data_IF_694855683006
#
_entry.id   IF_694855683006
#
_cell.length_a   1.000
_cell.length_b   1.000
_cell.length_c   1.000
_cell.angle_alpha   90.00
_cell.angle_beta   90.00
_cell.angle_gamma   90.00
#
_symmetry.space_group_name_H-M   'P 1'
#
loop_
_entity.id
_entity.type
_entity.pdbx_description
1 polymer ?
#
# COMPACT_ATOMS: atom_id res chain seq x y z
N UNK A 1 3.05 18.00 19.15
CA UNK A 1 3.36 16.94 20.41
C UNK A 1 1.77 16.18 19.35
N UNK A 2 1.93 15.42 19.08
CA UNK A 2 0.37 14.70 18.39
C UNK A 2 0.91 13.46 19.13
N UNK A 3 -0.54 13.37 19.52
CA UNK A 3 -1.13 12.29 20.66
C UNK A 3 -1.47 11.33 20.19
N UNK A 4 -1.44 10.23 20.89
CA UNK A 4 -1.48 8.59 20.80
C UNK A 4 -3.07 8.26 19.92
N UNK A 5 -3.78 9.13 20.20
CA UNK A 5 -5.33 9.43 20.07
C UNK A 5 -5.62 9.67 18.48
N UNK A 6 -4.44 10.54 18.27
CA UNK A 6 -4.36 10.71 16.40
C UNK A 6 -4.23 9.19 15.43
N UNK A 7 -3.54 8.38 15.84
CA UNK A 7 -3.94 6.97 15.11
C UNK A 7 -4.47 6.35 15.91
N UNK A 8 -5.44 6.77 16.73
CA UNK A 8 -6.41 5.24 17.47
C UNK A 8 -7.24 5.05 16.40
N UNK A 9 -7.10 3.98 15.43
CA UNK A 9 -7.71 3.40 14.53
C UNK A 9 -7.92 2.02 14.48
N UNK A 10 -9.16 1.64 14.19
CA UNK A 10 -9.21 -0.03 13.97
C UNK A 10 -8.72 -0.39 12.91
N UNK A 11 -6.87 -0.84 13.00
CA UNK A 11 -6.57 -2.07 11.73
C UNK A 11 -7.51 -2.59 11.06
N UNK A 12 -6.90 -2.28 9.55
CA UNK A 12 -7.77 -3.72 8.68
C UNK A 12 -7.42 -5.08 8.39
N UNK A 13 -8.07 -5.77 8.48
CA UNK A 13 -7.87 -7.49 8.52
C UNK A 13 -6.75 -7.60 9.68
N UNK A 14 -6.51 -7.17 10.65
CA UNK A 14 -5.37 -6.98 12.18
C UNK A 14 -4.76 -8.74 12.18
N UNK A 15 -5.95 -9.43 12.32
CA UNK A 15 -6.10 -11.06 13.28
C UNK A 15 -5.45 -11.92 11.89
N UNK A 16 -6.79 -11.80 10.51
CA UNK A 16 -6.14 -12.51 9.51
C UNK A 16 -5.14 -12.90 9.08
N UNK A 17 -4.30 -10.89 9.14
CA UNK A 17 -2.96 -10.71 8.24
C UNK A 17 -1.73 -11.20 9.36
N UNK A 18 -1.95 -11.78 10.73
CA UNK A 18 -0.75 -12.00 11.50
C UNK A 18 -0.98 -13.09 11.54
N UNK A 19 -2.27 -13.92 11.80
CA UNK A 19 -2.63 -15.50 11.43
C UNK A 19 -1.75 -16.02 10.34
N UNK A 20 -1.97 -15.70 9.04
CA UNK A 20 -1.77 -15.91 7.80
C UNK A 20 0.06 -15.89 8.01
N UNK A 21 0.18 -14.40 8.76
CA UNK A 21 2.05 -14.52 8.68
C UNK A 21 2.35 -16.08 9.84
N UNK A 22 1.70 -16.41 10.30
CA UNK A 22 2.33 -18.00 10.90
C UNK A 22 3.19 -17.36 12.02
N UNK A 23 3.25 -16.53 12.77
CA UNK A 23 4.08 -15.95 13.89
C UNK A 23 4.21 -16.62 14.53
N UNK A 24 6.42 -17.17 14.86
CA UNK A 24 6.59 -17.78 15.97
C UNK A 24 7.85 -17.02 16.86
N UNK A 25 7.92 -17.14 18.11
CA UNK A 25 8.60 -16.87 18.88
C UNK A 25 10.12 -17.07 18.38
N UNK A 26 11.50 -16.19 18.18
CA UNK A 26 12.51 -16.43 17.47
C UNK A 26 12.78 -16.18 16.00
N UNK A 27 11.32 -15.72 15.33
CA UNK A 27 11.65 -15.62 13.87
C UNK A 27 11.79 -14.07 13.96
N UNK A 28 11.89 -14.17 12.21
CA UNK A 28 12.63 -12.47 12.47
C UNK A 28 11.03 -11.87 11.08
N UNK A 29 10.43 -11.01 11.41
CA UNK A 29 9.38 -10.02 10.48
C UNK A 29 9.75 -8.71 10.04
N UNK A 30 9.16 -8.90 9.11
CA UNK A 30 9.07 -7.06 8.19
C UNK A 30 7.88 -6.71 8.38
N UNK A 31 6.87 -5.38 8.61
CA UNK A 31 6.29 -4.81 8.50
C UNK A 31 6.92 -3.39 7.57
N UNK A 32 6.24 -3.52 6.39
CA UNK A 32 6.74 -2.96 5.20
C UNK A 32 5.69 -1.45 5.57
N UNK A 33 4.50 -1.27 6.23
CA UNK A 33 3.75 -0.08 6.18
C UNK A 33 3.47 0.01 7.73
N UNK A 34 4.19 0.44 8.70
CA UNK A 34 4.41 0.39 9.98
C UNK A 34 3.14 1.29 10.53
N UNK A 35 2.65 2.57 10.01
CA UNK A 35 1.73 3.74 10.34
C UNK A 35 1.77 3.46 11.60
N UNK A 36 0.12 3.49 12.44
CA UNK A 36 0.09 3.08 13.61
C UNK A 36 0.69 2.38 14.89
N UNK A 37 1.62 1.34 13.87
CA UNK A 37 2.03 0.10 14.78
C UNK A 37 1.13 -0.88 14.81
N UNK A 38 -0.23 -0.77 14.98
CA UNK A 38 -0.91 -1.80 15.34
C UNK A 38 -0.28 -3.38 14.79
N UNK A 39 -0.44 -3.24 13.68
CA UNK A 39 0.05 -4.42 12.90
C UNK A 39 2.11 -5.11 13.49
N UNK A 40 2.35 -4.34 13.63
CA UNK A 40 3.69 -4.35 14.42
C UNK A 40 3.68 -5.09 15.56
N UNK A 41 2.48 -4.46 16.64
CA UNK A 41 2.21 -4.92 18.05
C UNK A 41 1.79 -6.06 17.91
N UNK A 42 0.78 -5.99 17.41
CA UNK A 42 0.42 -7.86 17.04
C UNK A 42 1.09 -9.12 16.86
N UNK A 43 2.18 -8.53 15.57
CA UNK A 43 3.70 -9.06 15.48
C UNK A 43 4.01 -9.90 16.48
N UNK A 44 4.70 -8.24 17.17
CA UNK A 44 5.43 -8.46 18.68
C UNK A 44 4.66 -9.52 19.47
N UNK A 45 3.69 -8.85 19.80
CA UNK A 45 2.92 -9.79 20.84
C UNK A 45 2.75 -11.65 20.62
N UNK A 46 2.97 -11.67 19.57
CA UNK A 46 3.24 -13.37 19.00
C UNK A 46 4.56 -13.76 18.98
N UNK A 47 5.06 -13.03 18.85
CA UNK A 47 6.82 -12.93 19.13
C UNK A 47 7.17 -13.72 20.05
N UNK A 48 6.47 -13.67 21.80
CA UNK A 48 6.57 -13.41 22.94
C UNK A 48 7.67 -13.15 23.42
N UNK A 49 8.03 -11.85 23.15
CA UNK A 49 9.28 -11.39 23.60
C UNK A 49 10.88 -12.31 22.61
N UNK A 50 10.62 -12.72 21.90
CA UNK A 50 12.02 -13.21 21.40
C UNK A 50 12.18 -13.27 19.30
N UNK A 51 12.93 -12.58 18.48
CA UNK A 51 13.45 -12.64 17.25
C UNK A 51 13.72 -11.50 17.14
N UNK A 52 13.56 -10.86 16.31
CA UNK A 52 13.65 -9.20 15.31
C UNK A 52 12.39 -9.10 14.61
N UNK A 53 12.10 -7.83 14.93
CA UNK A 53 10.76 -6.91 13.97
C UNK A 53 11.12 -5.63 13.30
N UNK A 54 11.29 -5.69 11.79
CA UNK A 54 11.68 -4.06 11.22
C UNK A 54 10.51 -3.50 10.79
N UNK A 55 10.31 -2.66 11.21
CA UNK A 55 9.25 -1.72 11.10
C UNK A 55 9.41 -0.45 10.13
N UNK A 56 8.79 -0.85 8.79
CA UNK A 56 9.25 0.15 8.03
C UNK A 56 8.35 1.59 7.26
N UNK A 57 8.13 2.29 7.45
CA UNK A 57 7.49 3.66 7.22
C UNK A 57 8.07 5.07 6.59
N UNK A 58 7.69 5.86 5.39
CA UNK A 58 8.27 7.00 4.82
C UNK A 58 7.88 7.47 5.31
N UNK A 59 6.77 7.92 6.37
CA UNK A 59 6.14 8.78 7.15
C UNK A 59 6.62 9.31 8.35
N UNK A 60 7.13 10.12 8.80
CA UNK A 60 7.76 9.94 10.10
C UNK A 60 7.05 10.40 10.80
N UNK A 61 5.31 10.96 10.58
CA UNK A 61 4.19 10.42 11.92
C UNK A 61 3.88 9.33 12.36
N UNK A 62 3.73 8.45 11.22
CA UNK A 62 4.13 6.85 11.19
C UNK A 62 4.82 6.49 12.18
N UNK A 63 6.02 6.83 12.09
CA UNK A 63 7.03 6.34 13.00
C UNK A 63 7.38 6.65 14.44
N UNK A 64 6.97 8.33 14.19
CA UNK A 64 6.53 8.40 15.82
C UNK A 64 5.94 8.22 16.48
N UNK A 65 4.71 7.77 16.23
CA UNK A 65 3.25 7.08 16.50
C UNK A 65 3.66 5.50 17.27
N UNK A 66 4.99 4.62 16.34
CA UNK A 66 5.12 3.62 16.70
C UNK A 66 5.90 3.88 17.40
N UNK A 67 6.95 5.00 17.81
CA UNK A 67 8.10 4.91 19.05
C UNK A 67 6.81 5.41 20.05
N UNK A 68 5.79 6.24 20.51
CA UNK A 68 5.09 6.00 21.14
C UNK A 68 4.67 4.49 21.85
N UNK A 69 4.64 4.12 21.02
CA UNK A 69 3.71 2.42 21.79
C UNK A 69 5.26 1.38 21.73
N UNK A 70 6.36 1.87 21.93
CA UNK A 70 7.92 1.46 22.18
C UNK A 70 7.38 0.01 23.17
N UNK A 71 6.57 0.33 24.01
CA UNK A 71 6.47 -0.31 25.08
C UNK A 71 6.01 -1.98 24.75
N UNK A 72 5.30 -2.04 23.44
CA UNK A 72 4.13 -2.94 22.94
C UNK A 72 5.37 -3.92 22.70
N UNK A 73 6.61 -3.52 22.13
CA UNK A 73 8.27 -3.85 21.47
C UNK A 73 8.96 -5.04 22.67
N UNK A 74 8.52 -4.39 23.46
CA UNK A 74 9.35 -5.31 24.67
C UNK A 74 9.48 -6.52 24.62
N UNK A 75 10.95 -7.30 24.78
CA UNK A 75 11.70 -8.25 25.07
C UNK A 75 12.04 -8.22 23.36
N UNK A 76 11.68 -7.95 22.37
CA UNK A 76 12.40 -8.08 20.49
C UNK A 76 13.22 -7.29 21.02
N UNK A 77 14.06 -7.66 19.58
CA UNK A 77 14.85 -6.87 18.66
C UNK A 77 14.31 -5.92 17.81
N UNK A 78 13.49 -4.93 18.44
CA UNK A 78 12.70 -4.05 17.05
C UNK A 78 13.43 -2.66 16.85
N UNK A 79 13.37 -2.89 15.25
CA UNK A 79 14.12 -2.23 14.43
C UNK A 79 13.10 -1.19 13.36
N UNK A 80 12.67 0.31 14.05
CA UNK A 80 12.04 1.27 13.13
C UNK A 80 13.01 1.95 12.06
N UNK A 81 12.34 1.54 11.08
CA UNK A 81 13.43 2.40 9.34
C UNK A 81 12.60 3.44 8.68
N UNK A 82 12.76 4.53 8.67
CA UNK A 82 12.43 5.51 7.79
C UNK A 82 12.96 5.08 6.45
N UNK A 83 12.32 4.54 5.34
CA UNK A 83 12.40 4.59 4.18
C UNK A 83 11.19 4.29 3.39
N UNK A 84 11.19 3.82 2.40
CA UNK A 84 10.41 3.09 0.97
C UNK A 84 9.96 1.78 1.28
N UNK A 85 9.21 0.89 1.45
CA UNK A 85 9.03 -0.28 1.29
C UNK A 85 9.45 -0.93 -0.07
N UNK A 86 9.90 -0.30 -0.86
CA UNK A 86 10.74 -0.72 -2.79
C UNK A 86 11.93 -1.11 -2.09
N UNK A 87 12.51 -0.71 -1.35
CA UNK A 87 14.27 -0.85 -0.96
C UNK A 87 13.71 -1.92 0.31
N UNK A 88 13.44 -2.65 0.34
CA UNK A 88 13.49 -3.67 1.49
C UNK A 88 14.61 -4.92 1.35
N UNK A 89 15.26 -4.57 -0.24
CA UNK A 89 16.63 -5.53 -0.69
C UNK A 89 17.90 -4.97 0.51
N UNK A 90 17.84 -3.64 0.21
CA UNK A 90 19.00 -2.87 1.16
C UNK A 90 18.93 -2.59 2.49
N UNK A 91 17.42 -2.37 2.65
CA UNK A 91 17.25 -2.29 4.49
C UNK A 91 17.34 -3.81 5.03
N UNK A 92 17.22 -4.77 4.23
CA UNK A 92 17.86 -6.29 5.22
C UNK A 92 19.08 -6.50 4.95
N UNK A 93 19.91 -6.30 4.08
CA UNK A 93 20.83 -6.19 4.09
C UNK A 93 22.20 -4.59 4.86
N UNK A 94 21.35 -3.62 4.90
CA UNK A 94 22.29 -2.42 6.01
C UNK A 94 22.38 -2.90 7.29
N UNK A 95 20.96 -3.85 8.11
CA UNK A 95 20.92 -4.26 9.00
C UNK A 95 21.16 -5.63 9.19
N UNK A 96 22.08 -6.63 8.31
CA UNK A 96 22.40 -7.79 8.32
C UNK A 96 21.72 -8.63 8.85
N UNK A 97 20.56 -9.10 8.59
CA UNK A 97 19.59 -9.72 9.65
C UNK A 97 19.40 -11.16 8.25
N UNK A 98 19.81 -11.01 6.97
CA UNK A 98 19.32 -12.11 6.16
C UNK A 98 18.24 -12.37 5.55
N UNK A 99 17.54 -13.72 5.39
CA UNK A 99 16.18 -13.98 5.04
C UNK A 99 15.73 -14.01 6.18
N UNK A 100 14.65 -13.67 5.65
CA UNK A 100 12.76 -13.63 6.93
C UNK A 100 11.87 -14.50 6.99
N UNK A 101 11.31 -14.42 8.42
CA UNK A 101 10.38 -15.30 8.48
C UNK A 101 9.07 -15.09 8.12
N UNK A 102 9.18 -13.82 7.97
CA UNK A 102 7.21 -13.08 7.16
C UNK A 102 7.93 -11.97 7.03
N UNK A 103 6.86 -11.17 5.81
CA UNK A 103 6.58 -10.07 5.64
C UNK A 103 5.45 -9.29 5.40
N UNK A 104 4.94 -8.36 5.58
CA UNK A 104 3.63 -8.11 5.48
C UNK A 104 3.67 -6.45 4.98
N UNK A 105 2.71 -6.14 4.15
CA UNK A 105 2.28 -4.68 3.45
C UNK A 105 0.64 -4.26 3.66
N UNK A 106 0.52 -3.77 4.19
CA UNK A 106 -0.90 -2.79 4.19
C UNK A 106 -1.05 -2.04 3.67
N UNK A 107 -0.93 -1.75 2.38
CA UNK A 107 -0.87 -0.48 1.01
C UNK A 107 -2.20 0.72 1.08
N UNK A 108 -1.80 1.62 0.47
CA UNK A 108 -1.97 2.36 0.39
C UNK A 108 -1.77 3.71 1.80
N UNK A 109 -3.06 4.43 2.22
CA UNK A 109 -2.89 5.71 3.32
C UNK A 109 -3.63 5.28 4.67
N UNK A 110 -2.57 5.81 5.35
CA UNK A 110 -3.12 5.57 6.92
C UNK A 110 -4.47 6.25 7.25
N UNK A 111 -5.05 6.02 8.27
CA UNK A 111 -6.24 6.73 9.02
C UNK A 111 -6.05 8.45 8.98
N UNK A 112 -4.62 8.58 9.83
CA UNK A 112 -4.36 9.73 10.18
C UNK A 112 -4.06 10.97 8.68
N UNK A 113 -3.36 9.95 7.70
CA UNK A 113 -3.32 10.46 6.19
C UNK A 113 -4.55 11.06 6.22
N UNK A 114 -5.48 10.70 5.89
CA UNK A 114 -6.66 10.66 5.60
C UNK A 114 -7.53 11.43 6.27
N UNK A 115 -7.66 11.65 8.03
CA UNK A 115 -8.23 12.11 8.76
C UNK A 115 -7.26 13.80 9.00
N UNK A 116 -6.19 13.95 9.01
CA UNK A 116 -5.44 15.31 8.94
C UNK A 116 -5.76 15.92 7.44
N UNK A 117 -6.59 16.90 7.58
CA UNK A 117 -7.12 17.91 6.48
C UNK A 117 -5.30 18.43 5.63
N UNK A 118 -4.18 18.97 6.59
CA UNK A 118 -3.29 19.26 5.99
C UNK A 118 -2.64 18.45 5.02
N UNK A 119 -2.50 17.49 5.33
CA UNK A 119 -2.04 16.49 4.47
C UNK A 119 -2.76 15.93 2.89
N UNK A 120 -3.64 16.74 2.73
CA UNK A 120 -4.55 16.86 1.57
C UNK A 120 -4.93 15.86 0.59
N UNK A 121 -5.02 14.79 1.78
CA UNK A 121 -5.45 13.25 0.89
C UNK A 121 -7.27 13.48 0.64
N UNK A 122 -7.60 13.72 1.73
CA UNK A 122 -9.17 13.90 1.56
C UNK A 122 -10.09 14.85 0.66
N UNK A 123 -10.81 14.35 -0.36
CA UNK A 123 -12.02 14.91 -1.19
C UNK A 123 -12.84 15.71 -0.14
N UNK A 124 -12.96 15.47 0.78
CA UNK A 124 -13.77 15.82 1.78
C UNK A 124 -13.78 17.33 3.20
N UNK A 125 -12.37 16.84 3.09
CA UNK A 125 -11.52 17.97 4.23
C UNK A 125 -11.11 18.91 3.63
N UNK A 126 -11.27 20.27 3.62
CA UNK A 126 -10.57 21.15 3.17
C UNK A 126 -8.74 21.49 3.93
N UNK A 127 -7.77 20.85 2.62
CA UNK A 127 -6.39 20.99 3.19
C UNK A 127 -5.94 21.57 1.32
N UNK A 128 -4.61 21.44 1.98
CA UNK A 128 -3.82 22.01 0.77
C UNK A 128 -3.62 20.88 -0.41
N UNK A 129 -3.54 21.15 -1.36
CA UNK A 129 -3.06 20.08 -2.54
C UNK A 129 -2.03 19.71 -2.16
N UNK A 130 -1.29 18.40 -1.21
CA UNK A 130 -0.62 17.70 -1.08
C UNK A 130 -0.11 16.20 -1.44
N UNK A 131 -0.53 15.51 -0.80
CA UNK A 131 -1.32 14.42 -0.93
C UNK A 131 0.28 13.17 -1.09
N UNK A 132 1.77 14.06 -0.46
CA UNK A 132 2.76 13.45 0.01
C UNK A 132 2.91 12.26 1.44
N UNK A 133 2.94 11.30 1.39
CA UNK A 133 3.20 9.74 1.90
C UNK A 133 4.71 10.62 3.00
N UNK A 134 5.28 10.66 2.50
CA UNK A 134 6.94 11.43 2.67
C UNK A 134 7.08 13.05 2.34
N UNK A 135 6.84 13.96 3.89
CA UNK A 135 6.63 15.26 3.30
C UNK A 135 8.13 15.81 2.64
N UNK A 136 9.42 15.17 2.34
CA UNK A 136 10.49 15.42 2.22
C UNK A 136 10.62 15.57 0.86
N UNK A 137 9.79 14.76 0.19
CA UNK A 137 9.42 14.44 -1.61
C UNK A 137 9.46 15.69 -1.88
N UNK A 138 9.60 15.85 -3.35
CA UNK A 138 9.17 17.28 -4.25
C UNK A 138 7.82 17.19 -4.52
N UNK A 139 7.10 16.12 -5.42
CA UNK A 139 5.81 15.92 -5.70
C UNK A 139 5.14 16.20 -5.18
N UNK A 140 4.08 17.62 -5.33
CA UNK A 140 2.88 17.65 -4.54
C UNK A 140 1.43 17.27 -5.59
N UNK A 141 0.66 16.88 -4.71
CA UNK A 141 -0.88 17.01 -5.80
C UNK A 141 -0.87 18.56 -6.23
N UNK A 142 -1.08 19.24 -5.84
CA UNK A 142 -0.61 20.64 -6.78
C UNK A 142 0.34 21.00 -7.75
N UNK A 143 1.45 20.09 -7.73
CA UNK A 143 2.79 20.56 -9.24
C UNK A 143 1.55 18.93 -10.18
N UNK A 144 1.34 18.35 -9.46
CA UNK A 144 0.45 17.05 -10.37
C UNK A 144 -0.38 18.39 -11.52
N UNK A 145 -1.63 18.63 -10.43
CA UNK A 145 -2.74 19.23 -11.08
C UNK A 145 -2.53 20.84 -11.95
N UNK A 146 -1.51 21.24 -11.68
CA UNK A 146 -1.50 22.47 -11.83
C UNK A 146 -0.27 22.59 -13.29
N UNK A 147 0.84 22.00 -13.63
CA UNK A 147 1.78 21.56 -14.17
C UNK A 147 1.59 20.50 -15.53
N UNK A 148 1.45 19.43 -14.95
CA UNK A 148 1.18 18.29 -15.98
C UNK A 148 0.41 18.80 -17.39
N UNK A 149 0.41 18.41 -18.37
CA UNK A 149 -0.14 18.33 -19.45
C UNK A 149 -1.39 17.86 -19.56
N UNK A 150 -2.24 18.29 -20.11
CA UNK A 150 -3.90 17.60 -20.78
C UNK A 150 -3.38 16.03 -20.62
N UNK A 151 -2.90 15.37 -21.66
CA UNK A 151 -2.32 14.15 -21.46
C UNK A 151 -1.67 13.48 -20.91
N UNK A 152 -1.33 13.83 -19.68
CA UNK A 152 -0.23 13.21 -18.29
C UNK A 152 -1.65 13.03 -17.72
N UNK A 153 -2.60 14.34 -17.38
CA UNK A 153 -3.67 14.32 -16.36
C UNK A 153 -4.56 13.14 -16.93
N UNK A 154 -4.94 12.71 -18.20
CA UNK A 154 -5.89 12.10 -19.01
C UNK A 154 -5.26 10.63 -18.38
N UNK A 155 -4.07 10.53 -18.76
CA UNK A 155 -3.84 9.02 -18.70
C UNK A 155 -3.48 8.51 -16.90
N UNK A 156 -3.35 9.61 -16.09
CA UNK A 156 -3.18 9.42 -15.07
C UNK A 156 -4.85 8.72 -14.61
N UNK A 157 -5.86 9.48 -15.05
CA UNK A 157 -7.39 9.31 -14.27
C UNK A 157 -7.87 7.99 -14.82
N UNK A 158 -7.45 8.19 -16.10
CA UNK A 158 -8.11 6.55 -16.67
C UNK A 158 -6.61 5.50 -16.30
N UNK A 159 -5.57 5.30 -16.23
CA UNK A 159 -4.59 3.98 -15.92
C UNK A 159 -4.66 4.16 -14.33
N UNK A 160 -4.86 5.04 -13.26
CA UNK A 160 -4.67 5.07 -11.92
C UNK A 160 -5.87 5.26 -11.34
N UNK A 161 -7.09 5.82 -11.97
CA UNK A 161 -8.23 6.40 -11.32
C UNK A 161 -9.25 4.97 -12.00
N UNK A 162 -8.96 4.45 -12.86
CA UNK A 162 -9.87 3.43 -13.62
C UNK A 162 -10.92 4.65 -13.88
N UNK A 163 -10.96 5.83 -14.58
CA UNK A 163 -11.82 6.73 -14.48
C UNK A 163 -12.68 7.32 -16.01
N UNK A 164 -13.80 6.67 -16.44
CA UNK A 164 -13.97 6.81 -17.80
C UNK A 164 -14.20 8.38 -18.57
N UNK A 165 -14.32 9.20 -17.14
CA UNK A 165 -14.19 10.33 -17.96
C UNK A 165 -12.82 11.35 -18.31
N UNK A 166 -11.69 10.50 -17.72
CA UNK A 166 -10.51 11.34 -17.56
C UNK A 166 -10.30 11.93 -18.84
N UNK A 167 -10.43 12.08 -20.18
CA UNK A 167 -9.91 13.47 -20.68
C UNK A 167 -10.80 14.48 -20.77
N UNK A 168 -12.04 14.48 -20.76
CA UNK A 168 -13.11 15.62 -19.86
C UNK A 168 -12.54 16.18 -18.77
N UNK A 169 -12.30 15.62 -17.91
CA UNK A 169 -11.75 16.12 -16.58
C UNK A 169 -10.46 16.71 -16.61
N UNK A 170 -9.46 16.29 -17.34
CA UNK A 170 -8.38 16.83 -17.77
C UNK A 170 -8.47 17.84 -18.72
N UNK A 171 -9.49 18.22 -19.47
CA UNK A 171 -9.84 19.36 -20.12
C UNK A 171 -10.05 20.30 -19.33
N UNK A 172 -10.76 20.36 -18.16
CA UNK A 172 -11.58 21.34 -17.07
C UNK A 172 -10.76 21.51 -16.78
N UNK A 173 -9.81 20.40 -15.71
CA UNK A 173 -8.58 21.21 -15.74
C UNK A 173 -7.60 21.90 -16.07
N UNK A 174 -7.06 21.66 -16.87
CA UNK A 174 -6.12 22.71 -17.80
C UNK A 174 -7.15 23.98 -18.08
N UNK A 175 -8.39 23.95 -18.71
CA UNK A 175 -9.00 25.42 -19.17
C UNK A 175 -8.93 26.03 -17.69
N UNK A 176 -9.54 25.35 -16.33
CA UNK A 176 -9.62 26.30 -15.44
C UNK A 176 -8.26 26.74 -14.30
N UNK A 177 -6.96 26.43 -14.15
CA UNK A 177 -5.90 26.58 -14.00
C UNK A 177 -5.52 27.53 -14.62
N UNK A 178 -5.70 27.84 -15.82
CA UNK A 178 -4.92 28.95 -16.42
C UNK A 178 -5.71 30.28 -16.31
N UNK A 179 -6.61 30.48 -15.25
CA UNK A 179 -7.47 31.62 -14.89
C UNK A 179 -7.13 31.71 -13.47
N UNK A 180 -6.98 30.62 -12.47
CA UNK A 180 -6.88 30.29 -10.77
C UNK A 180 -6.16 28.65 -10.88
N UNK A 181 -4.72 29.02 -10.16
CA UNK A 181 -4.18 27.59 -9.85
C UNK A 181 -5.06 26.78 -8.64
N UNK A 182 -5.12 25.73 -8.95
CA UNK A 182 -5.51 24.81 -7.83
C UNK A 182 -4.98 24.98 -6.54
N UNK A 183 -5.14 25.13 -5.12
CA UNK A 183 -4.47 25.07 -4.17
C UNK A 183 -4.68 24.34 -3.11
N UNK A 184 -6.36 24.17 -3.00
CA UNK A 184 -7.41 23.09 -2.08
C UNK A 184 -7.95 22.09 -2.33
N UNK A 185 -8.25 21.24 -1.74
CA UNK A 185 -8.56 19.74 -2.11
C UNK A 185 -9.89 19.91 -2.53
N UNK A 186 -11.05 20.68 -1.71
CA UNK A 186 -12.29 21.29 -1.93
C UNK A 186 -12.44 21.80 -3.39
N UNK A 187 -11.37 22.52 -3.79
CA UNK A 187 -11.65 23.33 -5.11
C UNK A 187 -11.14 22.10 -6.08
N UNK A 188 -10.51 21.50 -6.25
CA UNK A 188 -10.30 20.85 -7.47
C UNK A 188 -11.47 19.30 -7.13
N UNK A 189 -11.79 18.97 -6.16
CA UNK A 189 -13.07 18.29 -5.61
C UNK A 189 -14.20 18.36 -6.36
N UNK A 190 -14.85 19.62 -6.08
CA UNK A 190 -15.61 20.38 -6.68
C UNK A 190 -15.49 20.54 -8.30
N UNK A 191 -14.49 21.25 -8.81
CA UNK A 191 -14.34 21.47 -10.21
C UNK A 191 -14.35 19.58 -11.08
N UNK A 192 -13.40 18.52 -10.42
CA UNK A 192 -14.13 17.28 -10.98
C UNK A 192 -15.45 17.08 -10.96
N UNK A 193 -16.11 17.71 -9.75
CA UNK A 193 -17.99 16.87 -10.00
C UNK A 193 -18.10 17.86 -10.97
N UNK A 194 -18.34 19.04 -11.45
CA UNK A 194 -18.74 20.35 -12.30
C UNK A 194 -18.25 19.80 -13.88
N UNK A 195 -16.86 18.65 -14.04
CA UNK A 195 -17.14 18.47 -14.99
C UNK A 195 -17.68 17.23 -15.44
N UNK A 196 -17.98 16.07 -14.41
CA UNK A 196 -19.06 15.07 -14.61
C UNK A 196 -19.79 15.09 -15.34
N UNK A 197 -20.23 14.62 -16.20
CA UNK A 197 -21.71 14.24 -16.86
C UNK A 197 -22.43 13.90 -15.78
N UNK A 198 -24.14 14.19 -15.46
CA UNK A 198 -25.02 13.65 -15.45
C UNK A 198 -25.33 13.53 -13.68
N UNK A 199 -24.46 13.89 -13.10
CA UNK A 199 -24.58 13.89 -11.57
C UNK A 199 -25.61 14.04 -10.58
N UNK A 200 -26.37 13.48 -10.12
CA UNK A 200 -27.96 13.59 -9.67
C UNK A 200 -28.29 12.18 -9.29
N UNK A 201 -28.30 11.06 -9.95
CA UNK A 201 -29.32 10.01 -9.64
C UNK A 201 -28.13 8.35 -10.34
N UNK A 202 -27.75 8.17 -8.88
CA UNK A 202 -27.16 6.46 -8.41
C UNK A 202 -26.18 5.66 -8.51
N UNK A 203 -25.26 6.93 -8.44
CA UNK A 203 -23.61 6.20 -7.99
C UNK A 203 -23.68 7.01 -6.45
N UNK A 204 -22.92 5.82 -5.46
CA UNK A 204 -22.83 4.99 -4.37
C UNK A 204 -21.85 6.22 -3.82
N UNK A 205 -20.99 6.69 -4.77
CA UNK A 205 -19.62 7.49 -4.41
C UNK A 205 -19.04 8.55 -5.03
N UNK A 206 -19.18 9.46 -4.06
CA UNK A 206 -18.31 10.54 -5.04
C UNK A 206 -17.55 10.60 -6.37
N UNK A 207 -17.60 11.85 -6.74
CA UNK A 207 -16.95 11.89 -8.12
C UNK A 207 -15.64 11.84 -8.00
N UNK A 208 -15.27 12.59 -7.24
CA UNK A 208 -13.67 13.17 -7.35
C UNK A 208 -12.52 11.92 -6.37
N UNK A 209 -13.14 10.99 -6.06
CA UNK A 209 -12.74 9.90 -5.41
C UNK A 209 -11.43 9.15 -6.14
N UNK A 210 -12.24 8.68 -7.42
CA UNK A 210 -10.97 7.96 -8.51
C UNK A 210 -9.89 8.87 -9.05
N UNK A 211 -10.16 10.05 -9.43
CA UNK A 211 -9.29 11.40 -9.85
C UNK A 211 -8.20 11.77 -8.43
N UNK A 212 -8.42 11.61 -7.13
CA UNK A 212 -7.96 11.79 -6.29
C UNK A 212 -6.87 10.28 -5.84
N UNK A 213 -7.51 9.16 -6.07
CA UNK A 213 -6.23 8.12 -5.96
C UNK A 213 -5.54 7.94 -7.15
N UNK A 214 -5.99 8.44 -8.34
CA UNK A 214 -5.03 8.48 -9.60
C UNK A 214 -3.82 9.74 -9.23
N UNK A 215 -3.86 10.89 -8.37
CA UNK A 215 -3.36 11.77 -8.40
C UNK A 215 -2.22 11.36 -7.11
N UNK A 216 -3.37 10.44 -6.51
CA UNK A 216 -2.07 10.13 -4.58
C UNK A 216 -1.40 9.30 -5.12
N UNK A 217 -1.38 8.52 -6.15
CA UNK A 217 -0.90 7.51 -6.89
C UNK A 217 0.49 7.67 -7.53
N UNK A 218 0.24 8.82 -8.24
CA UNK A 218 1.00 9.10 -8.92
C UNK A 218 1.99 10.53 -8.38
N UNK A 219 1.63 10.95 -7.03
CA UNK A 219 2.65 11.79 -6.00
C UNK A 219 3.59 10.51 -5.54
N UNK A 220 2.87 9.74 -5.05
CA UNK A 220 3.61 8.52 -3.95
C UNK A 220 4.43 7.32 -4.66
N UNK A 221 4.35 7.50 -6.25
CA UNK A 221 4.77 6.46 -7.05
C UNK A 221 4.31 4.94 -6.42
N UNK A 222 3.23 4.59 -5.77
CA UNK A 222 2.61 3.63 -5.09
C UNK A 222 2.95 2.16 -6.02
N UNK A 223 2.26 2.42 -7.03
CA UNK A 223 2.33 1.22 -8.02
C UNK A 223 3.97 0.44 -8.46
N UNK A 224 4.88 1.51 -8.97
CA UNK A 224 6.25 1.03 -9.56
C UNK A 224 7.06 0.66 -8.21
N UNK A 225 6.89 1.20 -6.85
CA UNK A 225 7.88 0.22 -5.88
C UNK A 225 7.05 -1.03 -5.13
N UNK A 226 5.34 -1.02 -5.31
CA UNK A 226 5.04 -2.12 -4.99
C UNK A 226 5.90 -3.62 -5.73
N UNK A 227 5.76 -3.31 -6.98
CA UNK A 227 6.10 -4.29 -7.87
C UNK A 227 7.81 -4.88 -7.35
N UNK A 228 8.44 -3.66 -7.01
CA UNK A 228 9.92 -4.04 -6.11
C UNK A 228 9.97 -4.60 -5.06
N UNK A 229 8.98 -4.46 -4.40
CA UNK A 229 8.88 -4.73 -2.99
C UNK A 229 8.33 -6.33 -3.20
N UNK A 230 7.43 -7.14 -4.27
CA UNK A 230 6.77 -8.23 -4.66
C UNK A 230 7.95 -8.83 -4.66
N UNK A 231 8.37 -8.60 -5.37
CA UNK A 231 9.94 -8.94 -6.19
C UNK A 231 11.06 -9.51 -5.57
N UNK A 232 11.74 -8.93 -4.66
CA UNK A 232 12.58 -8.37 -3.64
C UNK A 232 12.30 -9.07 -2.72
N UNK A 233 10.98 -9.09 -2.05
CA UNK A 233 10.30 -10.23 -0.92
C UNK A 233 10.33 -10.79 -0.71
N UNK A 234 9.97 -11.51 -2.06
CA UNK A 234 9.62 -13.17 -1.95
C UNK A 234 11.00 -13.85 -1.76
N UNK A 235 12.03 -13.23 -2.56
CA UNK A 235 13.72 -13.68 -2.34
C UNK A 235 14.23 -13.81 -1.28
N UNK A 236 13.65 -12.75 -0.32
CA UNK A 236 13.93 -12.35 1.48
C UNK A 236 13.46 -13.42 2.13
N UNK A 237 12.13 -13.98 1.78
CA UNK A 237 12.30 -15.21 2.33
C UNK A 237 12.92 -16.47 2.86
N UNK A 238 12.57 -16.87 3.69
CA UNK A 238 13.37 -17.97 3.88
C UNK A 238 12.09 -19.53 3.58
N UNK A 239 12.70 -20.44 3.50
CA UNK A 239 11.87 -21.58 3.13
C UNK A 239 10.76 -21.64 4.15
N UNK A 240 9.13 -21.55 3.99
CA UNK A 240 8.14 -21.88 4.81
C UNK A 240 7.62 -20.46 5.14
N UNK A 241 8.55 -19.30 4.82
CA UNK A 241 7.89 -17.54 5.44
C UNK A 241 7.06 -17.00 4.41
N UNK A 242 6.28 -16.07 5.23
CA UNK A 242 5.32 -16.05 4.37
C UNK A 242 5.32 -14.57 3.77
N UNK A 243 4.65 -14.49 2.96
CA UNK A 243 4.49 -12.66 2.52
C UNK A 243 2.78 -12.29 2.57
N UNK A 244 2.30 -11.75 3.32
CA UNK A 244 1.01 -11.52 3.38
C UNK A 244 0.47 -9.75 3.04
N UNK A 245 -0.13 -9.45 1.94
CA UNK A 245 -0.29 -8.20 1.30
C UNK A 245 -1.98 -7.87 1.62
N UNK A 246 -2.58 -6.70 2.16
CA UNK A 246 -3.26 -6.03 2.08
C UNK A 246 -3.45 -4.99 0.99
N UNK A 247 -4.19 -4.57 0.23
CA UNK A 247 -4.85 -4.18 -0.90
C UNK A 247 -5.84 -3.23 -0.67
N UNK A 248 -6.34 -2.06 -0.91
CA UNK A 248 -7.94 -1.24 -0.87
C UNK A 248 -7.44 -1.29 -2.67
N UNK A 249 -7.73 -1.17 -3.47
CA UNK A 249 -8.30 -0.77 -5.24
C UNK A 249 -7.87 -1.78 -5.94
N UNK A 250 -8.20 -2.09 -7.07
CA UNK A 250 -8.10 -3.12 -8.21
C UNK A 250 -6.76 -2.79 -8.88
N UNK A 251 -5.94 -2.24 -8.70
CA UNK A 251 -4.51 -1.79 -9.27
C UNK A 251 -3.85 -2.64 -8.86
N UNK A 252 -3.73 -1.98 -7.37
CA UNK A 252 -2.86 -2.82 -6.50
C UNK A 252 -3.13 -4.61 -6.43
N UNK A 253 -4.43 -4.74 -6.24
CA UNK A 253 -4.70 -6.26 -5.78
C UNK A 253 -4.47 -6.98 -7.34
N UNK A 254 -4.17 -6.74 -8.69
CA UNK A 254 -3.56 -6.85 -9.48
C UNK A 254 -2.43 -7.56 -9.59
N UNK A 255 -1.63 -6.11 -9.13
CA UNK A 255 -0.01 -6.49 -9.28
C UNK A 255 0.07 -7.56 -8.00
N UNK A 256 -0.18 -6.86 -6.82
CA UNK A 256 0.05 -8.89 -5.63
C UNK A 256 -0.43 -10.16 -6.49
N UNK A 257 -1.29 -10.19 -6.56
CA UNK A 257 -2.02 -11.75 -7.43
C UNK A 257 -1.08 -11.93 -8.87
N UNK A 258 -1.02 -11.03 -9.09
CA UNK A 258 0.31 -11.63 -10.60
C UNK A 258 1.63 -11.48 -10.44
N UNK A 259 2.38 -11.04 -9.43
CA UNK A 259 3.32 -11.44 -8.75
C UNK A 259 3.53 -12.66 -8.01
N UNK A 260 2.41 -12.88 -7.24
CA UNK A 260 2.72 -13.97 -6.75
C UNK A 260 2.58 -15.31 -7.09
N UNK A 261 1.37 -15.58 -8.49
CA UNK A 261 1.13 -16.30 -9.50
C UNK A 261 2.63 -16.38 -10.18
N UNK A 262 3.16 -15.66 -10.74
CA UNK A 262 4.45 -15.37 -11.42
C UNK A 262 5.49 -16.35 -10.65
N UNK A 263 5.05 -16.07 -9.27
CA UNK A 263 6.79 -16.72 -8.33
C UNK A 263 6.21 -18.32 -8.57
N UNK A 264 4.67 -18.27 -8.20
CA UNK A 264 4.08 -19.68 -8.18
C UNK A 264 4.46 -20.55 -9.81
N UNK A 265 4.31 -20.08 -10.45
CA UNK A 265 4.01 -20.53 -11.75
C UNK A 265 4.79 -19.87 -12.90
N UNK A 266 6.19 -20.05 -12.54
CA UNK A 266 6.60 -18.55 -13.22
C UNK A 266 7.34 -19.44 -15.08
N UNK A 267 7.14 -20.66 -15.46
CA UNK A 267 7.08 -21.08 -16.69
C UNK A 267 6.74 -19.89 -17.70
N UNK A 268 6.99 -19.76 -19.18
CA UNK A 268 7.55 -18.41 -19.36
C UNK A 268 7.13 -19.49 -21.39
N UNK A 269 7.04 -20.82 -21.27
CA UNK A 269 7.19 -21.88 -22.53
C UNK A 269 5.44 -21.60 -22.76
N UNK A 270 5.24 -21.49 -24.28
CA UNK A 270 3.81 -21.75 -24.97
C UNK A 270 3.35 -23.05 -24.32
N UNK A 271 2.01 -22.55 -24.61
CA UNK A 271 0.97 -23.60 -23.98
C UNK A 271 1.28 -24.97 -24.74
N UNK A 272 1.08 -24.88 -26.17
CA UNK A 272 1.17 -25.91 -26.86
C UNK A 272 3.28 -26.69 -26.48
N UNK A 273 3.85 -26.54 -25.79
CA UNK A 273 4.91 -27.00 -25.93
C UNK A 273 4.74 -28.49 -24.78
N UNK A 274 5.24 -29.63 -25.63
CA UNK A 274 4.89 -31.19 -24.67
C UNK A 274 5.92 -31.00 -23.30
N UNK A 275 7.16 -29.73 -23.25
CA UNK A 275 7.93 -30.01 -22.34
C UNK A 275 8.57 -28.63 -22.14
N UNK A 276 8.72 -28.01 -20.38
CA UNK A 276 8.99 -26.86 -20.16
C UNK A 276 10.89 -27.32 -20.77
N UNK A 277 11.14 -25.86 -21.32
CA UNK A 277 12.27 -25.65 -21.99
C UNK A 277 13.01 -24.42 -21.00
N UNK A 278 12.23 -23.76 -20.57
CA UNK A 278 12.83 -22.76 -19.46
C UNK A 278 13.61 -22.48 -18.93
N UNK A 279 13.79 -24.05 -17.97
CA UNK A 279 14.11 -24.35 -16.27
C UNK A 279 13.86 -23.47 -15.31
N UNK A 280 12.70 -22.58 -15.46
CA UNK A 280 12.35 -21.43 -14.36
C UNK A 280 11.37 -22.41 -13.19
N UNK A 281 11.85 -22.64 -11.57
CA UNK A 281 11.27 -23.18 -10.95
C UNK A 281 10.59 -22.09 -9.92
N UNK A 282 8.97 -22.71 -9.36
CA UNK A 282 8.24 -22.45 -8.54
C UNK A 282 8.56 -21.96 -7.21
N UNK A 283 9.01 -20.57 -6.53
CA UNK A 283 9.41 -19.88 -5.67
C UNK A 283 8.69 -20.26 -4.39
N UNK A 284 7.36 -20.42 -4.64
CA UNK A 284 6.31 -20.92 -3.75
C UNK A 284 5.10 -21.68 -3.72
N UNK A 285 4.69 -21.08 -3.22
CA UNK A 285 2.84 -21.39 -3.25
C UNK A 285 1.95 -20.01 -2.42
N UNK A 286 0.88 -19.88 -3.61
CA UNK A 286 -0.45 -19.04 -3.49
C UNK A 286 -1.16 -19.42 -2.16
N UNK A 287 -0.91 -18.92 -1.23
CA UNK A 287 -1.80 -19.67 -0.02
C UNK A 287 -3.35 -19.46 -0.45
N UNK A 288 -3.85 -17.95 -0.68
CA UNK A 288 -4.76 -17.63 -0.83
C UNK A 288 -5.46 -17.30 -2.01
N UNK A 289 -5.82 -18.76 -2.55
CA UNK A 289 -6.25 -18.84 -3.89
C UNK A 289 -7.25 -17.82 -4.60
N UNK A 290 -8.19 -16.78 -3.52
CA UNK A 290 -9.35 -16.16 -3.46
C UNK A 290 -8.89 -15.21 -2.24
N UNK A 291 -8.94 -13.93 -2.60
CA UNK A 291 -8.00 -13.11 -1.35
C UNK A 291 -9.16 -13.18 -0.52
N UNK A 292 -8.55 -12.80 1.02
CA UNK A 292 -9.39 -12.59 2.32
C UNK A 292 -9.50 -11.60 2.60
N UNK A 293 -11.41 -11.04 2.40
CA UNK A 293 -12.04 -9.72 2.61
C UNK A 293 -12.44 -9.77 4.20
N UNK A 294 -12.74 -8.26 4.22
CA UNK A 294 -13.13 -8.35 5.53
C UNK A 294 -14.36 -8.60 6.09
N UNK A 295 -14.80 -9.25 7.38
CA UNK A 295 -16.05 -9.77 7.70
C UNK A 295 -17.27 -8.42 7.65
N UNK A 296 -18.77 -8.78 7.57
CA UNK A 296 -19.20 -7.57 7.51
C UNK A 296 -19.43 -7.02 9.18
N UNK A 297 -19.02 -7.21 10.09
CA UNK A 297 -19.10 -6.82 11.82
C UNK A 297 -18.01 -6.12 11.17
N UNK A 298 -16.89 -6.37 10.47
CA UNK A 298 -15.62 -5.75 10.49
C UNK A 298 -15.57 -4.16 9.62
N UNK A 299 -16.64 -4.42 8.61
CA UNK A 299 -17.00 -3.50 7.76
C UNK A 299 -17.72 -2.04 8.31
N UNK A 300 -18.42 -2.95 9.24
CA UNK A 300 -19.93 -1.78 10.07
C UNK A 300 -18.65 -1.14 10.96
N UNK A 301 -17.86 -1.43 11.68
CA UNK A 301 -16.74 -1.08 12.38
C UNK A 301 -15.68 0.12 11.98
N UNK A 302 -15.22 -0.67 10.70
CA UNK A 302 -14.64 0.36 9.89
C UNK A 302 -14.33 0.41 8.77
N UNK A 303 -15.51 0.91 7.96
CA UNK A 303 -15.86 1.13 6.81
C UNK A 303 -15.00 1.54 5.81
N UNK A 304 -14.14 1.65 6.33
CA UNK A 304 -12.50 2.20 5.42
C UNK A 304 -11.74 0.61 4.74
N UNK A 305 -12.49 -0.61 5.53
CA UNK A 305 -11.81 -1.83 5.20
C UNK A 305 -12.62 -2.59 4.11
N UNK A 306 -13.63 -2.06 3.55
CA UNK A 306 -15.00 -2.60 2.59
C UNK A 306 -14.06 -3.10 1.27
N UNK A 307 -13.07 -2.50 0.79
CA UNK A 307 -12.58 -2.58 0.13
C UNK A 307 -11.28 -3.30 0.21
N UNK A 308 -10.85 -3.85 0.83
CA UNK A 308 -9.57 -4.40 1.57
C UNK A 308 -9.70 -5.90 0.87
N UNK A 309 -8.52 -6.65 0.31
CA UNK A 309 -8.23 -7.89 0.06
C UNK A 309 -6.49 -7.88 0.66
N UNK A 310 -6.80 -9.08 1.50
CA UNK A 310 -5.21 -9.76 1.69
C UNK A 310 -5.14 -11.16 0.99
N UNK A 311 -3.99 -11.25 0.48
CA UNK A 311 -3.20 -12.41 -0.16
C UNK A 311 -2.39 -12.55 0.61
N UNK A 312 -1.70 -13.97 0.48
CA UNK A 312 -0.82 -14.56 0.94
C UNK A 312 -0.20 -15.17 0.09
N UNK A 313 1.18 -15.23 0.30
CA UNK A 313 2.03 -16.17 -0.69
C UNK A 313 3.30 -16.83 0.56
N UNK A 314 4.09 -18.17 -0.06
CA UNK A 314 4.45 -19.17 0.81
C UNK A 314 5.43 -19.42 0.29
N UNK A 315 6.95 -19.48 0.89
CA UNK A 315 8.32 -19.77 -0.25
C UNK A 315 8.29 -21.11 0.46
N UNK A 316 8.71 -21.69 -1.20
CA UNK A 316 9.31 -23.01 -0.94
C UNK A 316 10.69 -23.17 -0.81
N UNK A 317 10.71 -24.40 -0.49
CA UNK A 317 12.21 -25.13 0.26
C UNK A 317 13.40 -25.03 -1.32
N UNK A 318 12.77 -24.66 -2.54
CA UNK A 318 13.65 -25.05 -4.08
C UNK A 318 14.41 -23.80 -3.73
N UNK A 319 15.67 -24.19 -3.28
CA UNK A 319 17.44 -23.54 -3.06
C UNK A 319 18.35 -23.48 -3.67
N UNK A 320 17.68 -23.13 -5.39
CA UNK A 320 18.37 -22.41 -6.86
C UNK A 320 18.37 -21.46 -6.98
N UNK A 321 18.54 -20.41 -6.19
CA UNK A 321 18.27 -18.90 -6.65
C UNK A 321 19.40 -18.57 -5.59
N UNK A 322 20.92 -18.43 -5.50
CA UNK A 322 21.82 -18.07 -4.57
C UNK A 322 22.32 -16.76 -5.81
#
# INVERSE_FOLDING_TARGET
MLKVSDFDHIPVLLYPTVDALNVRPGGIYVDCTAGGGSHSAEIARRMKGQGILVSIDKDDAALAACMERKEDFAGIDWMPVKSDYKDIDDIIRSLKIGKVDGIMADLGVSSYQLDTAERGFSYMKNGPLDMRMDPDEWLTAAEVVNRYSRDELERIFRDYGEEHHAGRIADGIVERRRTKPFTRTTELAQAIKDYMPGHGRGEDQHPAKRCFQAIRIEVNHELDGLETLLNDGIRKLKPGGRFAVISFHSLEDRIVKEAFRSAESPCTCPRDFPVCVCGKKSLGTVITKKPIEPTEEEIEINPRSRSSKLRVFERNDNEQYN
#
